data_IF_627732419822
#
_entry.id   IF_627732419822
#
_cell.length_a   1.000
_cell.length_b   1.000
_cell.length_c   1.000
_cell.angle_alpha   90.00
_cell.angle_beta   90.00
_cell.angle_gamma   90.00
#
_symmetry.space_group_name_H-M   'P 1'
#
loop_
_entity.id
_entity.type
_entity.pdbx_description
1 polymer ?
#
# COMPACT_ATOMS: atom_id res chain seq x y z
N UNK A 1 26.35 -4.24 -15.84
CA UNK A 1 25.76 -2.97 -14.75
C UNK A 1 24.33 -3.26 -14.55
N UNK A 2 23.94 -3.85 -13.55
CA UNK A 2 22.94 -3.32 -12.84
C UNK A 2 22.66 -3.20 -11.69
N UNK A 3 22.00 -1.53 -12.15
CA UNK A 3 22.17 -0.84 -10.44
C UNK A 3 20.97 -1.69 -9.57
N UNK A 4 21.88 -1.65 -8.69
CA UNK A 4 20.73 -2.23 -6.76
C UNK A 4 19.78 -1.34 -6.80
N UNK A 5 18.83 -1.63 -7.51
CA UNK A 5 17.89 -0.75 -6.77
C UNK A 5 16.95 -0.74 -5.55
N UNK A 6 17.83 -1.62 -4.76
CA UNK A 6 17.52 -1.08 -3.50
C UNK A 6 19.24 -0.79 -2.74
N UNK A 7 18.71 0.41 -1.75
CA UNK A 7 19.91 0.90 -1.59
C UNK A 7 20.26 -0.52 -0.41
N UNK A 8 21.87 -0.59 -0.41
CA UNK A 8 22.51 -1.14 0.29
C UNK A 8 22.16 0.17 1.24
N UNK A 9 21.76 0.15 2.53
CA UNK A 9 21.58 1.22 3.67
C UNK A 9 22.35 0.27 4.69
N UNK A 10 24.04 0.74 4.74
CA UNK A 10 24.94 0.66 5.63
C UNK A 10 25.18 1.27 6.40
N UNK A 11 24.36 0.68 7.51
CA UNK A 11 24.37 1.39 9.53
C UNK A 11 23.82 2.47 9.22
N UNK A 12 22.20 2.62 9.18
CA UNK A 12 21.82 4.02 9.53
C UNK A 12 21.00 3.43 10.74
N UNK A 13 21.42 4.22 11.99
CA UNK A 13 20.78 3.87 13.25
C UNK A 13 19.22 5.27 13.30
N UNK A 14 18.24 4.79 12.59
CA UNK A 14 17.07 5.29 12.43
C UNK A 14 16.22 4.62 13.57
N UNK A 15 15.43 5.14 14.03
CA UNK A 15 14.76 4.21 15.16
C UNK A 15 13.61 3.73 14.29
N UNK A 16 13.26 2.67 15.01
CA UNK A 16 12.35 1.73 14.69
C UNK A 16 10.95 2.31 14.83
N UNK A 17 10.81 4.15 15.84
CA UNK A 17 10.02 4.49 15.72
C UNK A 17 9.60 5.50 14.77
N UNK A 18 10.97 5.85 13.92
CA UNK A 18 10.66 6.69 12.65
C UNK A 18 10.09 6.28 11.63
N UNK A 19 10.53 4.97 11.71
CA UNK A 19 10.31 3.52 10.37
C UNK A 19 8.68 3.55 10.74
N UNK A 20 8.25 3.60 11.39
CA UNK A 20 7.01 2.59 12.01
C UNK A 20 6.28 4.40 11.65
N UNK A 21 6.41 5.28 12.00
CA UNK A 21 5.70 6.69 11.78
C UNK A 21 6.01 6.94 10.39
N UNK A 22 6.93 6.68 9.51
CA UNK A 22 6.95 6.76 8.19
C UNK A 22 5.61 5.93 7.49
N UNK A 23 5.88 4.77 7.75
CA UNK A 23 5.18 3.59 7.00
C UNK A 23 3.75 4.10 7.66
N UNK A 24 3.39 4.12 8.52
CA UNK A 24 2.19 4.97 8.68
C UNK A 24 1.18 5.89 8.18
N UNK A 25 2.24 6.68 7.77
CA UNK A 25 1.93 7.72 6.96
C UNK A 25 1.35 7.60 5.45
N UNK A 26 2.45 6.46 5.08
CA UNK A 26 2.61 5.63 3.67
C UNK A 26 1.01 5.01 3.49
N UNK A 27 0.48 4.57 4.88
CA UNK A 27 -0.54 3.91 4.88
C UNK A 27 -1.78 4.34 5.14
N UNK A 28 -1.68 5.52 5.55
CA UNK A 28 -2.89 6.96 6.17
C UNK A 28 -3.41 6.02 7.06
N UNK A 29 -2.50 5.78 8.50
CA UNK A 29 -2.99 5.29 9.32
C UNK A 29 -2.36 6.24 10.79
N UNK A 30 -3.66 6.67 11.14
CA UNK A 30 -2.78 7.60 12.34
C UNK A 30 -2.46 6.69 13.66
N UNK A 31 -1.01 6.89 14.14
CA UNK A 31 -1.29 6.41 15.24
C UNK A 31 -0.60 7.31 16.26
N UNK A 32 -1.05 6.95 17.53
CA UNK A 32 -0.34 7.48 18.68
C UNK A 32 1.07 7.04 19.27
N UNK A 33 1.25 8.00 20.10
CA UNK A 33 2.61 7.52 20.64
C UNK A 33 3.10 6.34 21.30
N UNK A 34 2.12 6.02 22.41
CA UNK A 34 1.78 4.79 22.54
C UNK A 34 1.57 3.29 21.49
N UNK A 35 0.90 3.24 20.67
CA UNK A 35 1.21 2.25 19.55
C UNK A 35 2.19 2.42 18.54
N UNK A 36 2.77 3.56 18.68
CA UNK A 36 3.86 3.79 17.96
C UNK A 36 4.93 2.91 18.53
N UNK A 37 5.51 3.38 19.44
CA UNK A 37 6.01 2.38 20.34
C UNK A 37 5.91 1.01 21.08
N UNK A 38 4.60 0.75 20.41
CA UNK A 38 4.76 -1.13 20.84
C UNK A 38 4.52 -1.71 19.62
N UNK A 39 4.44 -0.67 18.12
CA UNK A 39 4.40 -1.36 17.03
C UNK A 39 5.87 -1.41 16.18
N UNK A 40 6.53 -0.46 16.88
CA UNK A 40 8.15 -0.54 16.85
C UNK A 40 8.74 -1.94 17.24
N UNK A 41 8.26 -2.19 18.37
CA UNK A 41 8.89 -3.46 19.15
C UNK A 41 8.69 -4.67 18.18
N UNK A 42 7.03 -5.01 17.93
CA UNK A 42 6.35 -5.80 16.98
C UNK A 42 7.07 -5.84 15.66
N UNK A 43 7.28 -4.99 14.99
CA UNK A 43 7.55 -4.49 13.52
C UNK A 43 9.03 -5.28 13.63
N UNK A 44 9.82 -4.56 14.17
CA UNK A 44 11.38 -5.20 14.72
C UNK A 44 11.60 -6.50 14.95
N UNK A 45 10.43 -7.14 15.53
CA UNK A 45 10.60 -8.87 15.87
C UNK A 45 10.16 -9.68 14.69
N UNK A 46 9.33 -9.11 13.77
CA UNK A 46 8.53 -9.42 12.44
C UNK A 46 9.33 -9.35 11.14
N UNK A 47 9.81 -8.22 11.21
CA UNK A 47 11.58 -7.81 9.87
C UNK A 47 12.65 -9.02 10.18
N UNK A 48 13.05 -8.98 11.68
CA UNK A 48 14.17 -10.10 11.73
C UNK A 48 13.61 -11.30 11.82
N UNK A 49 12.41 -12.14 12.34
CA UNK A 49 11.72 -13.30 11.64
C UNK A 49 12.10 -13.44 10.04
N UNK A 50 11.50 -12.32 9.44
CA UNK A 50 11.01 -12.55 7.86
C UNK A 50 12.54 -12.44 7.38
N UNK A 51 14.06 -12.11 8.01
CA UNK A 51 15.09 -11.74 7.85
C UNK A 51 15.57 -13.14 7.58
N UNK A 52 14.97 -14.17 8.10
CA UNK A 52 15.46 -15.60 7.59
C UNK A 52 15.82 -15.51 6.13
N UNK A 53 14.71 -15.40 5.55
CA UNK A 53 14.75 -15.65 3.75
C UNK A 53 16.14 -15.01 3.20
N UNK A 54 16.82 -14.20 3.84
CA UNK A 54 18.14 -13.87 3.22
C UNK A 54 19.28 -14.67 3.35
N UNK A 55 19.06 -16.15 4.09
CA UNK A 55 20.19 -16.88 3.87
C UNK A 55 19.58 -17.84 2.87
N UNK A 56 18.81 -18.13 2.01
CA UNK A 56 18.22 -19.00 1.05
C UNK A 56 18.98 -18.34 -0.66
N UNK A 57 19.55 -19.11 -1.06
CA UNK A 57 20.49 -19.06 -1.80
C UNK A 57 19.02 -19.35 -3.38
N UNK A 58 18.70 -18.38 -4.18
CA UNK A 58 17.78 -18.57 -5.01
C UNK A 58 18.48 -18.97 -6.19
N UNK A 59 17.85 -19.87 -7.20
CA UNK A 59 18.45 -19.81 -8.69
C UNK A 59 17.84 -18.18 -9.09
N UNK A 60 18.70 -17.88 -10.75
CA UNK A 60 18.18 -17.02 -11.33
C UNK A 60 17.43 -17.41 -11.59
N UNK A 61 15.86 -16.99 -11.87
CA UNK A 61 14.87 -17.26 -12.16
C UNK A 61 13.91 -16.00 -12.44
N UNK A 62 12.77 -16.10 -13.36
CA UNK A 62 11.60 -15.33 -12.79
C UNK A 62 10.98 -15.36 -12.02
N UNK A 63 10.34 -14.12 -10.89
CA UNK A 63 9.60 -14.16 -9.62
C UNK A 63 8.65 -14.52 -10.21
N UNK A 64 8.22 -15.22 -9.18
CA UNK A 64 6.60 -15.82 -9.40
C UNK A 64 5.48 -14.91 -9.06
N UNK A 65 5.10 -14.10 -10.07
CA UNK A 65 4.46 -13.23 -9.99
C UNK A 65 2.86 -13.34 -10.33
N UNK A 66 1.97 -13.88 -11.73
CA UNK A 66 0.93 -14.50 -11.67
C UNK A 66 0.80 -16.09 -11.80
N UNK A 67 -0.15 -16.60 -11.04
CA UNK A 67 0.08 -17.71 -10.94
C UNK A 67 -0.65 -18.58 -11.88
N UNK A 68 -1.70 -17.78 -12.34
CA UNK A 68 -2.71 -18.48 -13.40
C UNK A 68 -1.49 -18.48 -15.05
N UNK A 69 -1.08 -17.97 -15.19
CA UNK A 69 -0.20 -17.52 -16.19
C UNK A 69 -0.92 -16.84 -17.37
N UNK A 70 -1.67 -15.78 -17.02
CA UNK A 70 -2.56 -14.85 -18.24
C UNK A 70 -1.87 -13.58 -18.30
N UNK A 71 -1.87 -13.53 -19.96
CA UNK A 71 -1.28 -12.42 -20.48
C UNK A 71 -2.47 -11.50 -21.02
N UNK A 72 -2.04 -10.47 -21.70
CA UNK A 72 -2.47 -9.78 -22.35
C UNK A 72 -4.36 -10.23 -21.91
N UNK A 73 -5.14 -9.63 -20.63
CA UNK A 73 -6.42 -10.12 -20.83
C UNK A 73 -7.11 -8.90 -21.06
N UNK A 74 -7.35 -8.64 -22.32
CA UNK A 74 -8.30 -7.31 -23.58
C UNK A 74 -9.60 -7.30 -22.67
N UNK A 75 -10.01 -6.13 -22.85
CA UNK A 75 -11.80 -6.08 -22.77
C UNK A 75 -11.92 -4.81 -23.89
N UNK A 76 -13.00 -5.53 -24.72
CA UNK A 76 -13.64 -4.55 -25.83
C UNK A 76 -14.01 -3.38 -25.82
N UNK A 77 -12.87 -2.02 -26.48
CA UNK A 77 -13.41 -1.28 -26.50
C UNK A 77 -14.64 -0.76 -26.83
N UNK A 78 -15.97 -1.41 -26.27
CA UNK A 78 -17.27 -1.25 -26.54
C UNK A 78 -17.95 -0.29 -24.65
N UNK A 79 -18.72 0.95 -25.22
CA UNK A 79 -19.94 1.64 -24.53
C UNK A 79 -20.67 0.58 -23.71
N UNK A 80 -20.59 0.77 -22.68
CA UNK A 80 -21.30 -0.33 -21.64
C UNK A 80 -22.25 0.10 -21.17
N UNK A 81 -24.03 -0.07 -21.05
CA UNK A 81 -25.03 0.53 -20.34
C UNK A 81 -24.71 0.84 -19.11
N UNK A 82 -24.92 1.97 -18.38
CA UNK A 82 -25.17 2.32 -17.25
C UNK A 82 -26.36 2.22 -16.35
N UNK A 83 -26.53 1.37 -15.54
CA UNK A 83 -28.18 2.00 -14.74
C UNK A 83 -28.21 3.01 -14.07
N UNK A 84 -28.81 4.25 -14.44
CA UNK A 84 -28.77 4.94 -13.87
C UNK A 84 -28.91 5.24 -12.08
N UNK A 85 -29.84 4.14 -12.02
CA UNK A 85 -29.95 3.97 -10.28
C UNK A 85 -28.66 3.56 -9.27
N UNK A 86 -27.67 2.67 -10.36
CA UNK A 86 -26.98 1.88 -9.98
C UNK A 86 -25.70 3.36 -8.98
N UNK A 87 -25.92 4.62 -9.82
CA UNK A 87 -24.51 5.76 -9.49
C UNK A 87 -25.57 6.64 -8.05
N UNK A 88 -26.87 6.75 -7.97
CA UNK A 88 -27.65 6.97 -7.08
C UNK A 88 -27.39 6.65 -5.71
N UNK A 89 -27.20 4.65 -5.90
CA UNK A 89 -26.94 3.95 -4.92
C UNK A 89 -25.42 4.11 -4.31
N UNK A 90 -24.72 3.97 -5.21
CA UNK A 90 -23.67 4.45 -5.06
C UNK A 90 -23.13 5.38 -4.03
N UNK A 91 -23.57 6.98 -4.46
CA UNK A 91 -23.28 8.44 -3.87
C UNK A 91 -24.38 8.28 -2.22
N UNK A 92 -25.35 7.12 -2.28
CA UNK A 92 -25.93 6.70 -1.31
C UNK A 92 -25.52 5.54 -0.19
N UNK A 93 -24.55 4.89 -0.64
CA UNK A 93 -23.77 4.53 0.58
C UNK A 93 -22.39 5.20 1.14
N UNK A 94 -22.43 6.50 0.56
CA UNK A 94 -21.06 7.07 0.94
C UNK A 94 -21.63 7.60 2.58
N UNK A 95 -20.76 7.47 3.06
CA UNK A 95 -20.74 8.47 4.36
C UNK A 95 -21.63 9.53 4.49
N UNK A 96 -20.75 10.34 3.69
CA UNK A 96 -21.65 11.82 3.45
C UNK A 96 -21.49 12.00 2.15
N UNK A 97 -22.82 12.46 1.07
CA UNK A 97 -23.02 13.13 0.11
C UNK A 97 -24.06 14.12 0.08
N UNK A 98 -23.80 15.10 -0.84
CA UNK A 98 -24.70 16.19 -1.39
C UNK A 98 -24.66 16.45 -2.52
N UNK A 99 -26.05 16.76 -3.47
CA UNK A 99 -26.29 17.18 -5.07
C UNK A 99 -25.73 16.06 -5.59
N UNK A 100 -26.06 14.60 -5.15
CA UNK A 100 -25.07 13.80 -6.17
C UNK A 100 -23.83 13.28 -6.26
N UNK A 101 -22.93 14.21 -5.07
CA UNK A 101 -21.81 13.95 -4.94
C UNK A 101 -21.31 13.42 -3.71
N UNK A 102 -19.92 12.82 -3.52
CA UNK A 102 -19.32 12.44 -2.61
C UNK A 102 -18.88 13.46 -1.69
N UNK A 103 -19.22 14.28 -0.46
CA UNK A 103 -18.43 14.91 0.36
C UNK A 103 -17.54 14.71 1.48
N UNK A 104 -16.37 14.99 0.85
CA UNK A 104 -15.18 15.15 2.17
C UNK A 104 -14.32 16.50 2.09
N UNK A 105 -13.32 16.49 3.03
CA UNK A 105 -12.71 18.15 3.10
C UNK A 105 -12.37 18.47 2.14
N UNK A 106 -12.05 19.87 2.17
CA UNK A 106 -11.82 20.55 0.66
C UNK A 106 -9.71 20.34 0.71
N UNK A 107 -9.45 19.62 -0.40
CA UNK A 107 -7.99 19.66 -0.63
C UNK A 107 -7.66 20.83 -0.37
N UNK A 108 -6.45 21.24 0.37
CA UNK A 108 -6.29 22.27 0.03
C UNK A 108 -4.45 22.51 -0.42
N UNK A 109 -3.81 21.20 0.04
CA UNK A 109 -2.33 21.41 -0.22
C UNK A 109 -1.95 20.06 -0.50
N UNK A 110 -0.78 19.52 -1.22
CA UNK A 110 -0.02 18.89 -1.44
C UNK A 110 1.21 18.73 -1.26
N UNK A 111 1.34 18.33 0.57
CA UNK A 111 2.96 18.30 0.92
C UNK A 111 3.36 17.29 1.48
#
# INVERSE_FOLDING_TARGET
MASSAFPEDKNNATQPQEEVRALARLALLPLSQEETERIAAEFSAIVEYVAILRSLSLPDGKEAGDVAGVDNVLRDDAAREVDPERSTLLVKAAARSKNGHIVVKQVLSYE
#
